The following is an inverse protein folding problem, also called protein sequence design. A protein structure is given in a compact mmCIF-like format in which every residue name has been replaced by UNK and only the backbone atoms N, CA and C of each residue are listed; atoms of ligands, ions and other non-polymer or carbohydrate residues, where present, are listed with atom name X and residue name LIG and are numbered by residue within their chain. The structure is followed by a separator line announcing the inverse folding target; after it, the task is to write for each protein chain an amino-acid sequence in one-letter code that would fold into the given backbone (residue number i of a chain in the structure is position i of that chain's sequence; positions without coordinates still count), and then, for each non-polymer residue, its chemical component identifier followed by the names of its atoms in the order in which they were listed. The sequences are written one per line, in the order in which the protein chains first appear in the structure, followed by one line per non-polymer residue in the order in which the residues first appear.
data_IF_656042144096
#
_entry.id   IF_656042144096
#
_cell.length_a   1.000
_cell.length_b   1.000
_cell.length_c   1.000
_cell.angle_alpha   90.00
_cell.angle_beta   90.00
_cell.angle_gamma   90.00
#
_symmetry.space_group_name_H-M   'P 1'
#
loop_
_entity.id
_entity.type
_entity.pdbx_description
1 polymer ?
#
# COMPACT_ATOMS: atom_id res chain seq x y z
N UNK A 1 -7.66 13.75 20.84
CA UNK A 1 -7.27 12.89 19.43
C UNK A 1 -8.44 12.10 19.67
N UNK A 2 -9.45 11.74 18.62
CA UNK A 2 -10.57 10.79 19.04
C UNK A 2 -10.11 9.16 18.50
N UNK A 3 -10.31 8.63 19.63
CA UNK A 3 -9.65 7.20 19.72
C UNK A 3 -10.39 6.69 18.50
N UNK A 4 -11.55 7.00 18.56
CA UNK A 4 -11.92 6.01 16.98
C UNK A 4 -11.27 5.97 15.52
N UNK A 5 -10.75 6.87 15.52
CA UNK A 5 -9.63 7.76 14.48
C UNK A 5 -8.43 6.29 14.25
N UNK A 6 -8.03 5.15 15.34
CA UNK A 6 -7.19 4.42 15.64
C UNK A 6 -7.43 3.53 14.95
N UNK A 7 -8.00 2.74 14.62
CA UNK A 7 -8.16 1.15 13.22
C UNK A 7 -7.40 0.89 12.18
N UNK A 8 -7.81 -0.28 11.66
CA UNK A 8 -7.03 -0.81 10.44
C UNK A 8 -7.59 0.12 9.15
N UNK A 9 -8.61 0.69 9.39
CA UNK A 9 -9.36 1.67 8.76
C UNK A 9 -9.02 2.21 8.24
N UNK A 10 -8.47 3.10 9.89
CA UNK A 10 -7.86 4.64 9.59
C UNK A 10 -6.55 4.28 9.55
N UNK A 11 -5.67 3.24 9.20
CA UNK A 11 -4.35 2.65 8.61
C UNK A 11 -4.62 2.72 7.23
N UNK A 12 -5.59 2.34 6.47
CA UNK A 12 -5.78 1.99 5.49
C UNK A 12 -5.99 3.57 4.99
N UNK A 13 -6.31 4.46 5.65
CA UNK A 13 -6.84 5.62 4.71
C UNK A 13 -5.43 6.89 5.28
N UNK A 14 -4.42 6.55 6.08
CA UNK A 14 -3.21 7.28 6.37
C UNK A 14 -2.40 6.73 5.26
N UNK A 15 -2.38 5.19 5.21
CA UNK A 15 -1.25 5.07 3.96
C UNK A 15 -1.95 5.27 2.28
N UNK A 16 -3.15 5.12 2.35
CA UNK A 16 -3.25 5.71 1.02
C UNK A 16 -3.09 7.28 0.46
N UNK A 17 -3.13 8.20 1.97
CA UNK A 17 -2.94 9.47 2.02
C UNK A 17 -1.32 9.58 1.29
N UNK A 18 -0.86 9.23 2.34
CA UNK A 18 0.49 8.92 2.53
C UNK A 18 1.35 8.47 1.24
N UNK A 19 0.70 7.70 0.18
CA UNK A 19 1.49 7.52 -1.07
C UNK A 19 1.00 8.08 -2.02
N UNK A 20 -0.49 9.05 -1.89
CA UNK A 20 -0.63 10.06 -2.74
C UNK A 20 0.42 11.19 -3.10
N UNK A 21 0.47 11.86 -1.38
CA UNK A 21 1.66 12.70 -0.82
C UNK A 21 3.25 12.14 -1.92
N UNK A 22 3.31 10.62 -1.21
CA UNK A 22 4.82 10.51 -1.97
C UNK A 22 5.10 10.30 -3.40
N UNK A 23 3.84 9.96 -4.15
CA UNK A 23 3.92 9.98 -5.85
C UNK A 23 3.70 11.21 -6.46
N UNK A 24 2.62 11.78 -6.19
CA UNK A 24 2.08 13.26 -6.43
C UNK A 24 3.10 14.22 -7.60
N UNK A 25 4.19 14.35 -7.33
CA UNK A 25 5.45 14.39 -8.24
C UNK A 25 6.30 13.64 -9.39
N UNK A 26 5.46 12.22 -9.12
CA UNK A 26 6.09 11.03 -10.01
C UNK A 26 5.59 11.22 -11.49
N UNK A 27 5.81 11.03 -12.16
CA UNK A 27 4.91 10.89 -13.99
C UNK A 27 5.99 9.41 -14.46
N UNK A 28 5.43 8.77 -14.94
CA UNK A 28 5.83 7.35 -15.91
C UNK A 28 5.00 6.80 -16.88
N UNK A 29 4.93 6.09 -17.41
CA UNK A 29 4.39 5.44 -18.98
C UNK A 29 5.40 5.56 -19.72
N UNK A 30 5.05 5.32 -20.96
CA UNK A 30 6.16 5.72 -22.45
C UNK A 30 6.56 6.77 -22.35
N UNK A 31 5.56 8.17 -22.48
CA UNK A 31 5.94 9.53 -22.52
C UNK A 31 6.03 10.37 -21.34
N UNK A 32 6.05 9.36 -20.22
CA UNK A 32 6.51 9.98 -18.74
C UNK A 32 5.44 10.90 -18.13
N UNK A 33 4.50 10.64 -18.58
CA UNK A 33 3.37 11.92 -18.33
C UNK A 33 2.23 11.51 -17.32
N UNK A 34 2.03 10.25 -17.27
CA UNK A 34 1.09 9.81 -16.58
C UNK A 34 1.44 9.77 -15.03
N UNK A 35 0.47 10.43 -14.23
CA UNK A 35 0.68 10.34 -13.02
C UNK A 35 -0.04 9.36 -12.30
N UNK A 36 0.53 8.84 -10.85
CA UNK A 36 0.57 7.13 -10.22
C UNK A 36 -1.28 7.76 -9.39
N UNK A 37 -1.45 6.72 -9.86
CA UNK A 37 -3.44 6.70 -9.33
C UNK A 37 -2.83 5.60 -8.00
N UNK A 38 -3.55 6.24 -7.27
CA UNK A 38 -3.65 5.60 -5.44
C UNK A 38 -4.86 4.87 -5.48
N UNK A 39 -5.42 3.62 -5.05
CA UNK A 39 -6.16 3.14 -4.78
C UNK A 39 -6.11 2.47 -3.30
N UNK A 40 -7.75 3.04 -2.55
CA UNK A 40 -8.05 1.43 -1.27
C UNK A 40 -8.12 0.34 -1.92
N UNK A 41 -7.89 -0.63 -1.20
CA UNK A 41 -8.36 -2.17 -1.46
C UNK A 41 -8.45 -2.79 -2.61
N UNK A 42 -9.07 -1.81 -3.81
CA UNK A 42 -8.78 -2.38 -5.49
C UNK A 42 -8.48 -1.67 -5.88
N UNK A 43 -8.91 -1.90 -7.49
CA UNK A 43 -9.11 -0.81 -8.49
C UNK A 43 -10.40 -0.79 -8.64
N UNK A 44 -10.98 0.58 -9.17
CA UNK A 44 -12.40 0.84 -9.12
C UNK A 44 -12.94 0.06 -10.16
N UNK A 45 -14.22 -0.63 -9.79
CA UNK A 45 -15.59 -1.45 -10.44
C UNK A 45 -15.56 -0.84 -11.98
N UNK A 46 -14.93 -1.40 -12.91
CA UNK A 46 -14.84 -1.42 -14.50
C UNK A 46 -16.30 -1.64 -14.63
N UNK A 47 -16.72 -0.92 -15.39
CA UNK A 47 -18.31 -1.75 -16.47
C UNK A 47 -18.06 -1.77 -17.98
N UNK A 48 -16.50 -1.73 -18.57
CA UNK A 48 -15.95 -1.49 -19.70
C UNK A 48 -14.77 -2.58 -19.57
N UNK A 49 -14.30 -3.38 -20.43
CA UNK A 49 -13.30 -4.21 -20.37
C UNK A 49 -11.78 -3.08 -20.87
N UNK A 50 -12.61 -2.42 -21.66
CA UNK A 50 -11.17 -1.41 -22.19
C UNK A 50 -11.11 -0.13 -21.05
N UNK A 51 -11.97 -0.04 -19.75
CA UNK A 51 -11.42 0.83 -18.72
C UNK A 51 -10.03 0.55 -17.65
N UNK A 52 -10.46 -1.14 -17.90
CA UNK A 52 -8.50 -1.58 -17.01
C UNK A 52 -7.60 -1.20 -17.32
N UNK A 53 -7.22 -0.58 -18.86
CA UNK A 53 -5.88 0.14 -19.46
C UNK A 53 -5.58 1.31 -18.78
N UNK A 54 -6.88 2.04 -18.29
CA UNK A 54 -6.61 3.45 -17.94
C UNK A 54 -6.24 3.96 -16.77
N UNK A 55 -5.92 2.82 -15.65
CA UNK A 55 -5.56 2.82 -14.23
C UNK A 55 -4.02 2.55 -13.83
N UNK A 56 -3.41 1.97 -14.96
CA UNK A 56 -1.86 2.26 -14.69
C UNK A 56 -1.14 2.74 -15.52
N UNK A 57 -0.56 3.73 -14.38
CA UNK A 57 0.40 3.68 -13.60
C UNK A 57 -0.50 3.30 -11.77
N UNK A 58 -0.63 2.42 -11.32
CA UNK A 58 -1.23 2.46 -10.26
C UNK A 58 -0.84 2.01 -9.03
N UNK A 59 -0.83 2.06 -7.58
CA UNK A 59 -0.47 1.52 -6.67
C UNK A 59 -1.80 1.32 -5.54
N UNK A 60 -2.25 0.08 -5.58
CA UNK A 60 -3.07 -0.26 -4.90
C UNK A 60 -2.62 -0.39 -2.86
N UNK A 61 -3.43 0.30 -2.21
CA UNK A 61 -2.72 -0.05 -0.85
C UNK A 61 -4.19 -1.34 -0.19
N UNK A 62 -3.43 -2.19 0.46
CA UNK A 62 -4.70 -3.02 0.85
C UNK A 62 -4.45 -3.90 2.11
N UNK A 63 -5.21 -3.31 3.11
CA UNK A 63 -5.52 -4.69 4.10
C UNK A 63 -5.90 -5.60 4.15
N UNK A 64 -4.97 -6.71 4.30
CA UNK A 64 -4.98 -8.11 3.92
C UNK A 64 -5.67 -8.92 5.05
N UNK A 65 -5.08 -8.98 5.88
CA UNK A 65 -6.18 -9.51 7.30
C UNK A 65 -5.80 -8.84 8.72
N UNK A 66 -5.73 -9.08 9.94
CA UNK A 66 -4.76 -8.70 11.04
C UNK A 66 -5.33 -10.00 12.44
N UNK A 67 -4.69 -9.85 13.02
CA UNK A 67 -4.58 -10.40 14.72
C UNK A 67 -4.99 -9.27 15.90
N UNK A 68 -5.70 -9.94 17.37
CA UNK A 68 -5.71 -8.89 18.23
C UNK A 68 -4.82 -10.46 19.22
N UNK A 69 -4.17 -9.95 19.63
CA UNK A 69 -3.37 -11.13 20.86
C UNK A 69 -3.82 -11.33 21.50
N UNK A 70 -4.23 -10.06 22.67
CA UNK A 70 -4.95 -10.34 24.02
C UNK A 70 -5.16 -9.18 24.14
N UNK A 71 -6.07 -9.17 25.55
CA UNK A 71 -7.08 -8.14 25.68
C UNK A 71 -5.96 -6.69 26.01
N UNK A 72 -6.50 -5.66 25.21
CA UNK A 72 -5.91 -4.32 26.00
C UNK A 72 -4.34 -4.82 24.80
N UNK A 73 -3.85 -5.28 24.15
CA UNK A 73 -3.10 -5.55 23.32
C UNK A 73 -3.00 -5.08 21.94
N UNK A 74 -2.16 -4.26 21.53
CA UNK A 74 -2.06 -3.77 20.02
C UNK A 74 -2.61 -4.97 19.01
N UNK A 75 -3.32 -4.31 18.27
CA UNK A 75 -3.64 -5.07 17.01
C UNK A 75 -2.66 -4.97 15.97
N UNK A 76 -2.25 -6.21 15.19
CA UNK A 76 -1.31 -6.67 14.19
C UNK A 76 -2.25 -6.64 12.59
N UNK A 77 -2.40 -5.17 11.74
CA UNK A 77 -2.75 -5.38 10.47
C UNK A 77 -2.06 -5.50 9.94
N UNK A 78 -2.03 -6.33 8.85
CA UNK A 78 -0.88 -7.04 7.37
C UNK A 78 -1.48 -6.36 6.16
N UNK A 79 -0.59 -5.27 5.60
CA UNK A 79 -0.91 -4.52 4.65
C UNK A 79 0.13 -5.03 3.19
N UNK A 80 -0.09 -5.19 2.35
CA UNK A 80 0.21 -4.70 0.67
C UNK A 80 0.08 -3.76 -0.21
N UNK A 81 1.07 -3.35 -0.80
CA UNK A 81 0.98 -2.19 -1.37
C UNK A 81 0.84 -3.13 -2.98
N UNK A 82 0.63 -3.10 -3.94
CA UNK A 82 0.41 -3.23 -5.11
C UNK A 82 1.02 -3.08 -6.47
N UNK A 83 2.03 -2.96 -7.47
CA UNK A 83 2.37 -1.46 -7.68
C UNK A 83 1.79 -2.10 -9.46
N UNK A 84 1.37 -1.26 -10.42
CA UNK A 84 1.53 -1.80 -11.76
C UNK A 84 1.96 -0.56 -12.43
N UNK A 85 2.61 -0.71 -13.58
CA UNK A 85 2.79 0.09 -14.41
C UNK A 85 2.91 -0.50 -15.87
N UNK A 86 2.38 0.17 -17.02
CA UNK A 86 2.26 -0.20 -18.31
C UNK A 86 3.12 0.43 -19.03
N UNK A 87 4.15 -0.63 -19.61
CA UNK A 87 5.03 -0.14 -20.50
C UNK A 87 5.07 -1.09 -22.15
N UNK A 88 4.90 -0.03 -23.35
CA UNK A 88 4.89 -1.29 -24.54
C UNK A 88 6.36 -1.19 -24.82
N UNK A 89 7.25 -0.51 -24.11
CA UNK A 89 8.73 -0.47 -24.95
C UNK A 89 9.50 -2.34 -24.47
N UNK A 90 10.34 -2.19 -25.77
CA UNK A 90 10.67 -3.77 -25.63
C UNK A 90 12.31 -4.39 -24.70
N UNK A 91 12.44 -3.07 -24.00
CA UNK A 91 13.85 -3.03 -22.67
C UNK A 91 14.20 -3.06 -21.91
N UNK A 92 12.18 -3.34 -21.59
CA UNK A 92 11.83 -3.84 -20.16
C UNK A 92 11.80 -2.51 -19.47
N UNK A 93 11.70 -1.56 -19.67
CA UNK A 93 12.02 -0.42 -18.57
C UNK A 93 10.78 -0.37 -18.52
N UNK A 94 9.63 -1.20 -18.08
CA UNK A 94 8.69 -1.20 -17.22
C UNK A 94 8.82 -1.93 -15.70
N UNK A 95 9.94 -3.14 -15.54
CA UNK A 95 10.70 -3.51 -14.49
C UNK A 95 11.06 -2.65 -13.75
N UNK A 96 12.01 -1.58 -14.63
CA UNK A 96 12.77 -0.57 -13.43
C UNK A 96 11.75 0.47 -13.18
N UNK A 97 10.57 0.59 -13.92
CA UNK A 97 9.57 1.69 -13.35
C UNK A 97 9.16 1.10 -12.71
N UNK A 98 8.24 0.48 -12.24
CA UNK A 98 7.46 -0.43 -10.96
C UNK A 98 8.85 -0.54 -9.79
N UNK A 99 9.91 -1.63 -10.05
CA UNK A 99 10.56 -1.44 -8.97
C UNK A 99 10.95 0.02 -8.55
N UNK A 100 11.42 0.91 -9.07
CA UNK A 100 11.42 2.17 -8.29
C UNK A 100 10.26 2.73 -7.59
N UNK A 101 8.86 2.38 -8.37
CA UNK A 101 8.02 2.72 -7.17
C UNK A 101 7.79 2.39 -6.20
N UNK A 102 8.31 0.76 -6.07
CA UNK A 102 8.39 0.02 -5.10
C UNK A 102 9.38 0.38 -3.80
N UNK A 103 10.45 0.44 -4.50
CA UNK A 103 11.65 1.28 -3.61
C UNK A 103 11.69 2.57 -2.79
N UNK A 104 10.76 3.32 -3.82
CA UNK A 104 10.26 4.86 -2.71
C UNK A 104 9.02 4.64 -1.90
N UNK A 105 8.53 3.35 -1.83
CA UNK A 105 7.16 3.08 -1.14
C UNK A 105 8.22 2.88 0.20
N UNK A 106 9.27 1.76 0.06
CA UNK A 106 9.59 1.06 0.96
C UNK A 106 10.59 2.11 1.94
N UNK A 107 11.39 2.83 1.11
CA UNK A 107 11.92 4.01 1.78
C UNK A 107 11.45 4.68 2.64
N UNK A 108 10.20 4.95 1.98
CA UNK A 108 9.34 6.38 2.62
C UNK A 108 9.09 5.63 4.23
N UNK A 109 7.84 4.06 4.24
CA UNK A 109 7.92 3.57 4.85
C UNK A 109 9.01 3.34 6.45
N UNK A 110 10.29 2.93 5.71
CA UNK A 110 11.52 2.61 6.85
C UNK A 110 11.67 4.25 7.60
N UNK A 111 11.76 5.36 6.47
CA UNK A 111 11.97 6.82 6.89
C UNK A 111 10.95 7.56 8.27
N UNK A 112 9.79 6.91 7.70
CA UNK A 112 8.41 7.03 8.39
C UNK A 112 7.64 6.07 8.92
N UNK A 113 8.01 5.20 10.08
CA UNK A 113 7.37 4.35 10.53
C UNK A 113 5.87 4.48 11.16
N UNK A 114 5.91 5.64 11.98
CA UNK A 114 5.24 6.08 12.79
C UNK A 114 3.52 6.93 11.51
N UNK A 115 3.07 6.01 10.41
CA UNK A 115 2.14 6.55 9.56
C UNK A 115 1.04 7.03 10.53
N UNK A 116 0.26 8.09 9.64
CA UNK A 116 -0.39 8.86 10.82
C UNK A 116 -0.59 9.16 11.95
N UNK A 117 1.07 8.68 12.30
CA UNK A 117 1.45 9.30 13.54
C UNK A 117 0.70 8.30 14.59
N UNK A 118 0.33 7.60 14.78
CA UNK A 118 -0.78 6.39 15.44
C UNK A 118 -0.10 4.83 15.41
N UNK A 119 0.26 4.81 13.93
CA UNK A 119 0.16 3.00 13.44
C UNK A 119 1.82 2.85 13.27
N UNK A 120 2.34 2.02 13.68
CA UNK A 120 3.82 1.85 14.10
C UNK A 120 4.15 0.45 12.99
N UNK A 121 4.94 0.98 12.19
CA UNK A 121 5.66 -0.47 10.97
C UNK A 121 6.20 -1.53 12.02
N UNK A 122 6.02 -2.54 11.25
CA UNK A 122 7.09 -3.76 11.87
C UNK A 122 7.85 -3.64 10.82
N UNK A 123 9.47 -3.34 10.98
CA UNK A 123 9.97 -2.72 9.96
C UNK A 123 10.72 -4.69 9.51
N UNK A 124 10.85 -5.42 10.54
CA UNK A 124 11.48 -6.82 10.00
C UNK A 124 10.29 -7.96 9.14
N UNK A 125 8.99 -7.11 9.10
CA UNK A 125 8.23 -7.62 8.16
C UNK A 125 7.81 -7.12 6.98
N UNK A 126 8.57 -6.09 6.95
CA UNK A 126 9.05 -5.74 4.99
C UNK A 126 9.12 -6.71 4.16
N UNK A 127 8.62 -6.77 2.88
CA UNK A 127 9.32 -7.86 2.16
C UNK A 127 8.63 -7.55 0.74
N UNK A 128 9.05 -7.66 -0.26
CA UNK A 128 9.12 -6.98 -1.80
C UNK A 128 9.26 -8.20 -2.54
N UNK A 129 8.31 -7.93 -3.50
CA UNK A 129 8.52 -9.45 -4.59
C UNK A 129 7.97 -8.70 -6.11
N UNK A 130 9.05 -8.78 -7.03
CA UNK A 130 9.12 -8.49 -8.45
C UNK A 130 8.46 -10.04 -9.05
N UNK A 131 7.32 -9.19 -10.03
CA UNK A 131 6.88 -10.35 -11.21
C UNK A 131 7.64 -11.06 -11.41
N UNK A 132 7.94 -12.68 -11.31
CA UNK A 132 8.85 -13.12 -12.60
C UNK A 132 8.10 -13.91 -13.69
N UNK A 133 6.87 -13.55 -13.61
CA UNK A 133 5.93 -13.90 -14.98
C UNK A 133 5.97 -13.09 -16.12
N UNK A 134 6.35 -12.78 -17.42
CA UNK A 134 5.58 -11.67 -18.67
C UNK A 134 4.61 -11.97 -18.65
N UNK A 135 4.33 -10.34 -18.66
CA UNK A 135 2.95 -10.26 -18.70
C UNK A 135 3.00 -8.60 -19.38
N UNK A 136 3.96 -8.84 -20.21
CA UNK A 136 4.04 -7.33 -20.99
C UNK A 136 2.84 -7.15 -21.72
N UNK A 137 2.19 -6.06 -21.93
CA UNK A 137 2.61 -4.45 -21.46
C UNK A 137 2.34 -4.32 -20.05
N UNK A 138 2.26 -4.59 -19.02
CA UNK A 138 1.84 -5.12 -17.75
C UNK A 138 3.25 -5.13 -16.85
N UNK A 139 3.49 -4.36 -15.92
CA UNK A 139 4.83 -5.57 -15.10
C UNK A 139 4.05 -4.41 -13.52
N UNK A 140 4.14 -5.81 -12.82
CA UNK A 140 3.64 -5.90 -11.34
C UNK A 140 4.84 -6.12 -10.32
N UNK A 141 4.43 -5.71 -9.55
CA UNK A 141 5.46 -5.41 -8.11
C UNK A 141 4.41 -5.53 -6.98
N UNK A 142 5.19 -6.30 -5.89
CA UNK A 142 4.04 -6.57 -4.57
C UNK A 142 4.80 -5.43 -3.07
N UNK A 143 4.43 -5.03 -2.31
CA UNK A 143 5.29 -4.85 -0.98
C UNK A 143 4.21 -5.40 0.31
N UNK A 144 4.75 -6.15 1.15
CA UNK A 144 4.30 -6.45 2.51
C UNK A 144 4.88 -5.55 3.27
N UNK A 145 3.95 -5.61 4.54
CA UNK A 145 4.43 -5.03 5.75
C UNK A 145 3.53 -5.12 6.73
N UNK A 146 3.83 -5.09 8.49
CA UNK A 146 2.51 -5.06 8.95
C UNK A 146 2.80 -4.01 10.38
N UNK A 147 1.83 -3.69 10.68
CA UNK A 147 1.32 -2.66 11.73
C UNK A 147 0.99 -2.70 12.71
N UNK A 148 1.75 -2.06 13.52
CA UNK A 148 0.41 -2.33 15.28
C UNK A 148 -0.26 -1.37 15.38
N UNK A 149 -1.95 -1.57 15.65
CA UNK A 149 -2.39 -0.62 15.26
C UNK A 149 -2.66 0.24 17.17
N UNK A 150 -2.89 0.96 17.51
CA UNK A 150 -2.92 1.31 18.68
C UNK A 150 -4.19 0.21 20.11
N UNK A 151 -4.08 -0.26 20.78
CA UNK A 151 -4.78 -0.81 21.79
C UNK A 151 -5.89 -0.86 21.63
N UNK A 152 -7.42 -1.58 21.69
CA UNK A 152 -8.56 -0.87 22.35
C UNK A 152 -8.64 -1.67 23.76
N UNK A 153 -8.57 -0.51 24.56
CA UNK A 153 -8.72 -1.01 25.68
C UNK A 153 -10.23 -1.36 26.53
N UNK A 154 -10.17 -2.15 27.39
CA UNK A 154 -11.26 -2.87 28.22
C UNK A 154 -12.11 -1.73 28.69
N UNK A 155 -13.23 -1.31 28.59
CA UNK A 155 -14.22 -0.36 29.49
C UNK A 155 -14.62 -0.82 30.82
N UNK A 156 -14.80 -2.45 30.43
CA UNK A 156 -15.27 -3.04 31.66
C UNK A 156 -14.55 -3.58 32.78
N UNK A 157 -14.84 -3.94 33.77
CA UNK A 157 -14.04 -4.38 35.28
C UNK A 157 -13.92 -5.78 34.77
N UNK A 158 -12.76 -6.11 35.02
CA UNK A 158 -12.56 -7.96 34.95
C UNK A 158 -13.33 -8.67 35.63
N UNK A 159 -14.18 -9.86 35.53
CA UNK A 159 -14.87 -10.50 36.17
C UNK A 159 -13.97 -11.22 37.34
N UNK A 160 -14.43 -10.94 38.27
CA UNK A 160 -13.51 -12.05 39.69
C UNK A 160 -13.81 -13.34 39.72
#
# INVERSE_FOLDING_TARGET
MNLEMLTPYHLLRALVEAMRELFAPVRMGDAREDAINVYPQSLPISTSADDEDEYAPYCIVRISDGAVSGANEAENANVLLLFCVRSEALDMQGYADVLHLMQMAKQYLLEHPAVGGAFDLMPETVQWTLQQEDSHPYYIGGLTASFACPPIIRNAPPLD
#
